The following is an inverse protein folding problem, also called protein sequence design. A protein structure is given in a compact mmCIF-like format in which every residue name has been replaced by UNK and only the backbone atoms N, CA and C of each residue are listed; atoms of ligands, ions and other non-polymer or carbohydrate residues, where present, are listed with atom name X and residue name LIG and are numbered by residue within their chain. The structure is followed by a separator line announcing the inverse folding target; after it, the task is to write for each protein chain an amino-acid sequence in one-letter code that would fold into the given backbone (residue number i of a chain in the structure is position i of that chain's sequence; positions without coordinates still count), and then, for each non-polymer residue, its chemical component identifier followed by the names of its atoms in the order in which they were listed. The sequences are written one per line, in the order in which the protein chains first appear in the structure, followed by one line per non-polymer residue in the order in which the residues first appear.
data_IF_526214423462
#
_entry.id   IF_526214423462
#
_cell.length_a   1.000
_cell.length_b   1.000
_cell.length_c   1.000
_cell.angle_alpha   90.00
_cell.angle_beta   90.00
_cell.angle_gamma   90.00
#
_symmetry.space_group_name_H-M   'P 1'
#
loop_
_entity.id
_entity.type
_entity.pdbx_description
1 polymer ?
#
# COMPACT_ATOMS: atom_id res chain seq x y z
N UNK A 1 6.88 -0.04 -18.45
CA UNK A 1 6.05 -1.56 -18.94
C UNK A 1 5.22 -0.69 -17.92
N UNK A 2 4.17 -1.25 -18.65
CA UNK A 2 2.30 -1.08 -18.26
C UNK A 2 2.67 -2.99 -18.28
N UNK A 3 2.39 -3.35 -16.59
CA UNK A 3 2.42 -4.98 -16.47
C UNK A 3 0.74 -5.42 -16.41
N UNK A 4 0.06 -4.35 -16.13
CA UNK A 4 -1.68 -4.92 -15.86
C UNK A 4 -2.19 -5.01 -14.58
N UNK A 5 -1.03 -5.44 -13.68
CA UNK A 5 -2.01 -5.31 -12.42
C UNK A 5 -0.46 -5.51 -11.54
N UNK A 6 -0.68 -5.19 -10.24
CA UNK A 6 0.39 -5.24 -9.18
C UNK A 6 1.05 -6.84 -9.42
N UNK A 7 0.25 -7.93 -9.06
CA UNK A 7 0.96 -8.75 -9.16
C UNK A 7 1.19 -9.23 -10.29
N UNK A 8 1.33 -8.60 -11.84
CA UNK A 8 2.31 -8.71 -12.64
C UNK A 8 3.81 -8.06 -12.49
N UNK A 9 3.67 -7.04 -11.94
CA UNK A 9 4.32 -6.21 -11.38
C UNK A 9 5.64 -6.68 -10.36
N UNK A 10 4.62 -7.36 -9.59
CA UNK A 10 5.66 -8.08 -8.63
C UNK A 10 6.41 -9.41 -9.14
N UNK A 11 5.47 -9.67 -9.97
CA UNK A 11 6.35 -10.92 -10.65
C UNK A 11 7.17 -10.96 -11.45
N UNK A 12 7.20 -9.54 -11.74
CA UNK A 12 8.15 -9.24 -13.35
C UNK A 12 9.37 -8.85 -12.53
N UNK A 13 9.32 -8.57 -11.53
CA UNK A 13 10.38 -7.49 -10.30
C UNK A 13 11.23 -9.16 -9.40
N UNK A 14 10.48 -9.93 -8.97
CA UNK A 14 11.16 -10.84 -8.67
C UNK A 14 11.66 -11.85 -9.40
N UNK A 15 11.62 -12.14 -10.79
CA UNK A 15 12.13 -12.68 -11.69
C UNK A 15 12.98 -11.71 -12.12
N UNK A 16 13.26 -10.35 -11.96
CA UNK A 16 14.75 -10.11 -12.51
C UNK A 16 14.70 -9.59 -13.61
N UNK A 17 13.59 -9.27 -14.21
CA UNK A 17 13.04 -8.77 -15.87
C UNK A 17 13.07 -7.64 -15.56
N UNK A 18 12.78 -7.16 -14.88
CA UNK A 18 12.88 -5.05 -14.22
C UNK A 18 13.66 -4.82 -13.55
N UNK A 19 14.05 -3.71 -13.06
CA UNK A 19 15.22 -3.33 -12.33
C UNK A 19 14.34 -2.34 -11.27
N UNK A 20 13.07 -1.83 -11.53
CA UNK A 20 12.17 -0.84 -10.93
C UNK A 20 11.00 -1.57 -10.79
N UNK A 21 10.10 -1.47 -10.02
CA UNK A 21 9.01 -2.18 -10.18
C UNK A 21 7.36 -0.88 -9.23
N UNK A 22 6.78 -0.88 -9.16
CA UNK A 22 5.14 0.07 -8.43
C UNK A 22 4.95 -1.33 -7.35
N UNK A 23 5.20 -2.01 -6.23
CA UNK A 23 4.19 -2.82 -5.93
C UNK A 23 3.99 -2.66 -4.52
N UNK A 24 2.65 -3.81 -4.48
CA UNK A 24 1.95 -3.40 -2.74
C UNK A 24 3.25 -4.76 -1.92
N UNK A 25 2.76 -3.95 -0.82
CA UNK A 25 4.06 -4.65 -0.18
C UNK A 25 3.86 -5.76 0.36
N UNK A 26 2.30 -6.55 0.61
CA UNK A 26 1.90 -7.95 0.97
C UNK A 26 1.81 -8.96 -0.21
N UNK A 27 2.09 -8.01 -1.60
CA UNK A 27 2.00 -9.15 -2.99
C UNK A 27 3.19 -9.57 -3.36
N UNK A 28 3.57 -10.88 -3.95
CA UNK A 28 4.86 -11.50 -4.11
C UNK A 28 5.87 -11.61 -3.30
N UNK A 29 7.13 -12.30 -4.06
CA UNK A 29 8.24 -12.50 -3.26
C UNK A 29 9.49 -10.84 -3.56
N UNK A 30 9.51 -10.24 -2.26
CA UNK A 30 10.11 -8.78 -2.33
C UNK A 30 11.45 -8.83 -1.55
N UNK A 31 11.68 -10.00 -1.34
CA UNK A 31 13.64 -10.47 -0.98
C UNK A 31 14.71 -9.96 -1.08
N UNK A 32 14.30 -9.41 -2.65
CA UNK A 32 15.09 -8.85 -3.54
C UNK A 32 15.34 -7.21 -3.50
N UNK A 33 14.50 -6.44 -2.88
CA UNK A 33 13.83 -5.83 -3.26
C UNK A 33 13.81 -4.63 -1.81
N UNK A 34 14.32 -3.46 -2.21
CA UNK A 34 14.98 -2.43 -1.52
C UNK A 34 13.98 -0.75 -1.94
N UNK A 35 13.61 -0.46 -1.05
CA UNK A 35 12.72 0.44 -1.00
C UNK A 35 13.28 1.89 -1.24
N UNK A 36 12.33 2.63 -2.72
CA UNK A 36 12.81 3.75 -3.26
C UNK A 36 12.23 4.97 -2.31
N UNK A 37 10.78 4.91 -2.45
CA UNK A 37 9.83 5.32 -2.16
C UNK A 37 8.47 4.86 -1.65
N UNK A 38 7.64 5.18 -1.26
CA UNK A 38 6.60 5.21 -0.64
C UNK A 38 5.54 6.24 -1.71
N UNK A 39 4.70 5.06 -2.40
CA UNK A 39 3.97 5.97 -3.49
C UNK A 39 2.52 6.19 -3.05
N UNK A 40 2.36 4.94 -2.57
CA UNK A 40 0.50 5.24 -2.27
C UNK A 40 -0.15 4.23 -1.03
N UNK A 41 -0.70 4.67 -0.59
CA UNK A 41 -1.56 4.08 0.48
C UNK A 41 -2.64 3.26 0.20
N UNK A 42 -3.41 2.27 0.62
CA UNK A 42 -4.31 1.69 0.53
C UNK A 42 -5.13 0.99 1.78
N UNK A 43 -6.21 1.39 2.23
CA UNK A 43 -6.72 0.70 3.10
C UNK A 43 -7.48 -0.56 3.09
N UNK A 44 -7.97 -1.32 4.30
CA UNK A 44 -8.69 -2.59 4.22
C UNK A 44 -9.70 -2.38 4.56
N UNK A 45 -11.31 -2.13 3.93
CA UNK A 45 -12.62 -2.25 4.22
C UNK A 45 -12.95 -3.01 4.16
N UNK A 46 -13.95 -3.35 5.48
CA UNK A 46 -14.98 -4.30 5.32
C UNK A 46 -16.20 -3.35 5.21
N UNK A 47 -17.40 -3.94 4.32
CA UNK A 47 -18.34 -3.50 4.29
C UNK A 47 -19.83 -4.14 4.43
N UNK A 48 -20.69 -4.37 4.95
CA UNK A 48 -22.09 -4.97 4.64
C UNK A 48 -23.03 -4.16 4.60
N UNK A 49 -24.45 -4.55 4.10
CA UNK A 49 -25.13 -4.03 3.57
C UNK A 49 -26.22 -3.00 4.87
N UNK A 50 -26.57 -1.90 4.64
CA UNK A 50 -27.52 -1.45 5.74
C UNK A 50 -28.17 -2.36 6.64
N UNK A 51 -28.29 -1.77 7.51
CA UNK A 51 -29.08 -2.61 8.78
C UNK A 51 -28.47 -4.12 8.54
N UNK A 52 -27.15 -4.48 8.26
CA UNK A 52 -26.93 -5.89 8.77
C UNK A 52 -26.37 -5.94 10.46
N UNK A 53 -26.42 -6.87 11.05
CA UNK A 53 -25.59 -7.21 12.40
C UNK A 53 -24.87 -7.49 12.20
N UNK A 54 -23.76 -6.84 11.17
CA UNK A 54 -22.24 -7.32 11.30
C UNK A 54 -21.60 -5.93 11.93
N UNK A 55 -20.92 -6.02 13.23
CA UNK A 55 -20.51 -4.93 13.87
C UNK A 55 -18.89 -5.26 14.27
N UNK A 56 -18.15 -6.68 14.00
CA UNK A 56 -17.33 -6.80 14.21
C UNK A 56 -16.66 -8.13 13.17
N UNK A 57 -15.50 -8.02 13.25
CA UNK A 57 -14.78 -9.38 12.36
C UNK A 57 -15.18 -11.06 12.28
N UNK A 58 -15.46 -10.88 13.99
CA UNK A 58 -16.13 -12.24 14.15
C UNK A 58 -17.47 -12.43 13.61
N UNK A 59 -18.23 -11.72 13.59
CA UNK A 59 -19.70 -11.38 12.89
C UNK A 59 -19.71 -11.87 11.83
N UNK A 60 -18.50 -12.26 10.51
CA UNK A 60 -18.74 -12.51 9.75
C UNK A 60 -18.47 -13.94 9.31
N UNK A 61 -18.81 -14.92 10.37
CA UNK A 61 -18.56 -16.30 10.76
C UNK A 61 -19.95 -16.36 10.14
N UNK A 62 -20.24 -17.54 9.46
CA UNK A 62 -21.12 -18.25 8.81
C UNK A 62 -21.62 -17.34 7.66
N UNK A 63 -21.11 -16.35 6.92
CA UNK A 63 -21.49 -15.88 6.01
C UNK A 63 -20.59 -15.96 4.63
N UNK A 64 -20.83 -15.90 3.42
CA UNK A 64 -19.90 -15.67 2.58
C UNK A 64 -20.15 -14.13 2.07
N UNK A 65 -18.68 -13.95 2.13
CA UNK A 65 -18.48 -12.59 1.98
C UNK A 65 -17.31 -12.20 0.40
N UNK A 66 -17.42 -11.27 -0.24
CA UNK A 66 -17.47 -11.36 -1.17
C UNK A 66 -15.73 -10.19 -1.29
N UNK A 67 -14.57 -10.98 -2.05
CA UNK A 67 -13.64 -10.45 -1.82
C UNK A 67 -13.53 -9.69 -3.25
N UNK A 68 -13.49 -8.19 -3.35
CA UNK A 68 -13.12 -7.51 -4.45
C UNK A 68 -11.78 -7.09 -4.67
N UNK A 69 -11.04 -7.41 -6.14
CA UNK A 69 -9.91 -7.38 -6.58
C UNK A 69 -8.99 -8.99 -6.22
N UNK A 70 -10.12 -9.55 -6.08
CA UNK A 70 -9.30 -11.45 -6.19
C UNK A 70 -8.34 -11.90 -5.94
N UNK A 71 -7.38 -12.31 -6.15
CA UNK A 71 -5.91 -13.00 -5.93
C UNK A 71 -5.36 -12.18 -4.94
N UNK A 72 -5.06 -10.50 -5.89
CA UNK A 72 -4.19 -9.71 -4.87
C UNK A 72 -4.80 -9.38 -3.68
N UNK A 73 -6.10 -9.62 -2.99
CA UNK A 73 -6.67 -9.36 -1.60
C UNK A 73 -6.37 -10.91 -0.51
N UNK A 74 -6.07 -11.65 -1.56
CA UNK A 74 -5.59 -13.00 -0.70
C UNK A 74 -5.04 -13.53 0.45
N UNK A 75 -3.86 -12.76 0.54
CA UNK A 75 -3.00 -12.52 1.40
C UNK A 75 -3.89 -11.46 2.58
N UNK A 76 -4.22 -10.82 2.61
CA UNK A 76 -5.17 -9.90 3.48
C UNK A 76 -6.71 -11.02 4.26
N UNK A 77 -6.96 -11.29 3.62
CA UNK A 77 -8.14 -12.41 3.67
C UNK A 77 -7.37 -13.84 4.56
N UNK A 78 -6.16 -14.01 4.05
CA UNK A 78 -5.19 -15.10 5.08
C UNK A 78 -4.98 -14.55 5.96
N UNK A 79 -4.66 -13.42 6.22
CA UNK A 79 -4.22 -12.20 7.92
C UNK A 79 -5.05 -12.50 8.43
N UNK A 80 -6.42 -12.50 8.20
CA UNK A 80 -7.70 -11.63 8.88
C UNK A 80 -8.26 -13.19 9.07
N UNK A 81 -7.47 -14.12 8.70
CA UNK A 81 -8.66 -15.59 8.89
C UNK A 81 -7.51 -16.00 9.50
N UNK A 82 -6.40 -16.16 10.10
CA UNK A 82 -5.48 -16.15 10.96
C UNK A 82 -5.79 -16.12 12.37
N UNK A 83 -5.90 -14.38 11.86
CA UNK A 83 -6.58 -13.98 13.21
C UNK A 83 -7.45 -13.73 13.89
N UNK A 84 -8.61 -13.97 13.38
CA UNK A 84 -9.99 -13.85 13.71
C UNK A 84 -10.51 -15.30 13.68
N UNK A 85 -9.61 -16.48 13.75
CA UNK A 85 -10.36 -18.14 13.14
C UNK A 85 -11.28 -18.57 12.38
N UNK A 86 -10.98 -18.01 10.81
CA UNK A 86 -12.10 -17.66 10.24
C UNK A 86 -12.05 -18.70 9.19
N UNK A 87 -11.41 -19.55 9.25
CA UNK A 87 -10.88 -20.73 8.31
C UNK A 87 -12.55 -21.70 8.64
N UNK A 88 -12.58 -22.41 7.27
CA UNK A 88 -13.56 -23.28 7.66
C UNK A 88 -15.38 -22.50 8.03
N UNK A 89 -14.83 -21.23 8.76
CA UNK A 89 -16.38 -20.67 9.23
C UNK A 89 -17.02 -19.23 8.45
N UNK A 90 -15.76 -18.62 7.35
CA UNK A 90 -16.58 -17.83 6.37
C UNK A 90 -16.05 -18.87 4.92
N UNK A 91 -16.93 -18.12 4.09
CA UNK A 91 -16.59 -18.25 2.58
C UNK A 91 -16.35 -17.06 1.55
N UNK A 92 -15.11 -17.13 1.95
CA UNK A 92 -15.08 -16.12 0.89
C UNK A 92 -14.62 -16.93 -0.78
N UNK A 93 -15.49 -15.57 -1.13
CA UNK A 93 -16.10 -15.61 -2.73
C UNK A 93 -15.25 -14.00 -3.72
N UNK A 94 -14.48 -14.35 -4.79
CA UNK A 94 -13.82 -13.41 -5.78
C UNK A 94 -15.10 -12.94 -6.01
N UNK A 95 -15.12 -11.73 -6.32
CA UNK A 95 -15.97 -10.61 -7.29
C UNK A 95 -15.88 -10.12 -7.45
N UNK A 96 -16.12 -9.91 -9.39
CA UNK A 96 -15.79 -8.40 -9.95
C UNK A 96 -16.70 -7.23 -9.16
N UNK A 97 -16.16 -5.55 -9.23
CA UNK A 97 -16.89 -4.55 -8.40
C UNK A 97 -18.32 -4.46 -9.13
N UNK A 98 -18.87 -4.52 -10.47
CA UNK A 98 -19.81 -4.77 -11.16
C UNK A 98 -20.83 -5.76 -10.65
N UNK A 99 -20.66 -6.74 -10.01
CA UNK A 99 -21.17 -7.49 -9.72
C UNK A 99 -22.08 -8.00 -8.30
N UNK A 100 -20.96 -7.06 -7.67
CA UNK A 100 -21.08 -6.72 -5.64
C UNK A 100 -22.45 -6.61 -5.85
N UNK A 101 -23.22 -5.15 -6.08
CA UNK A 101 -24.61 -4.68 -5.70
C UNK A 101 -25.35 -5.56 -5.81
N UNK A 102 -25.41 -6.42 -7.28
CA UNK A 102 -26.41 -7.58 -7.31
C UNK A 102 -26.15 -8.90 -6.23
N UNK A 103 -25.24 -9.04 -6.06
CA UNK A 103 -25.23 -10.43 -5.20
C UNK A 103 -24.88 -9.92 -3.63
N UNK A 104 -24.87 -8.57 -2.88
CA UNK A 104 -25.74 -8.02 -1.81
C UNK A 104 -26.68 -8.00 -1.63
N UNK A 105 -27.60 -7.77 -2.88
CA UNK A 105 -29.33 -7.67 -3.13
C UNK A 105 -29.76 -8.99 -3.15
N UNK A 106 -29.38 -9.95 -3.80
CA UNK A 106 -29.88 -11.35 -3.97
C UNK A 106 -29.03 -11.80 -2.75
N UNK A 107 -28.65 -11.56 -1.72
CA UNK A 107 -28.03 -12.56 -0.69
C UNK A 107 -26.82 -13.00 -0.87
N UNK A 108 -26.48 -13.21 -1.72
CA UNK A 108 -25.36 -14.29 -2.06
C UNK A 108 -24.11 -13.99 -1.25
N UNK A 109 -23.62 -12.60 -1.29
CA UNK A 109 -22.66 -12.57 -0.12
C UNK A 109 -23.78 -11.52 0.84
N UNK A 110 -23.19 -11.61 2.20
CA UNK A 110 -23.55 -10.99 3.01
C UNK A 110 -22.44 -9.49 3.85
N UNK A 111 -21.09 -9.56 3.48
CA UNK A 111 -20.28 -8.80 3.32
C UNK A 111 -19.62 -8.53 2.24
N UNK A 112 -18.14 -7.13 2.44
CA UNK A 112 -17.58 -7.24 1.23
C UNK A 112 -16.07 -7.14 1.93
N UNK A 113 -14.96 -7.31 1.24
CA UNK A 113 -14.05 -6.97 1.61
C UNK A 113 -13.23 -6.44 0.20
N UNK A 114 -12.56 -5.16 0.63
CA UNK A 114 -11.99 -4.36 -0.73
C UNK A 114 -10.72 -3.85 0.15
N UNK A 115 -9.59 -3.27 -0.68
CA UNK A 115 -8.69 -2.89 -0.38
C UNK A 115 -8.41 -1.42 -1.43
N UNK A 116 -8.37 -0.20 -0.97
CA UNK A 116 -8.59 0.95 -2.05
C UNK A 116 -7.83 1.97 -1.43
N UNK A 117 -6.97 2.95 -2.30
CA UNK A 117 -6.92 4.19 -1.54
C UNK A 117 -8.04 5.47 -1.08
N UNK A 118 -7.88 5.72 -0.26
CA UNK A 118 -8.66 6.88 0.13
C UNK A 118 -8.65 8.47 -0.75
N UNK A 119 -8.83 8.06 -2.22
CA UNK A 119 -8.93 9.01 -2.54
C UNK A 119 -10.65 9.27 -3.23
N UNK A 120 -10.88 10.47 -3.72
CA UNK A 120 -12.56 10.37 -3.95
C UNK A 120 -12.54 9.52 -5.28
N UNK A 121 -11.84 9.11 -5.95
CA UNK A 121 -11.52 8.10 -6.99
C UNK A 121 -12.17 6.75 -6.63
N UNK A 122 -11.59 6.47 -5.42
CA UNK A 122 -12.15 5.24 -5.40
C UNK A 122 -13.18 5.09 -3.82
N UNK A 123 -13.33 5.50 -3.33
CA UNK A 123 -14.51 6.76 -2.48
C UNK A 123 -14.98 6.30 -3.17
N UNK A 124 -15.81 6.87 -4.51
CA UNK A 124 -17.04 6.95 -5.09
C UNK A 124 -17.36 5.97 -5.50
N UNK A 125 -15.83 5.00 -5.85
CA UNK A 125 -15.90 3.58 -5.89
C UNK A 125 -16.81 2.17 -5.40
N UNK A 126 -16.29 2.36 -4.34
CA UNK A 126 -16.75 1.82 -2.74
C UNK A 126 -18.17 2.13 -2.51
N UNK A 127 -18.58 3.60 -2.36
CA UNK A 127 -19.86 4.02 -2.24
C UNK A 127 -20.98 3.31 -3.58
N UNK A 128 -20.42 2.97 -4.65
CA UNK A 128 -21.59 2.41 -5.98
C UNK A 128 -21.29 1.20 -5.58
N UNK A 129 -20.43 0.25 -4.92
CA UNK A 129 -20.48 -1.43 -4.45
C UNK A 129 -22.02 -1.51 -3.83
N UNK A 130 -22.56 -0.47 -3.16
CA UNK A 130 -24.21 -0.73 -2.26
C UNK A 130 -25.37 0.09 -2.64
N UNK A 131 -26.35 -0.45 -2.96
CA UNK A 131 -27.23 0.16 -3.36
C UNK A 131 -27.66 1.72 -3.05
N UNK A 132 -27.69 2.19 -3.89
CA UNK A 132 -27.92 4.09 -4.34
C UNK A 132 -29.14 4.43 -3.60
N UNK A 133 -30.05 3.49 -3.45
CA UNK A 133 -31.51 3.73 -3.20
C UNK A 133 -31.69 4.00 -1.59
N UNK A 134 -30.75 2.97 -0.84
CA UNK A 134 -30.54 2.28 0.75
C UNK A 134 -30.91 3.62 1.40
N UNK A 135 -31.81 3.85 2.15
CA UNK A 135 -31.98 5.33 2.98
C UNK A 135 -31.07 4.89 4.53
N UNK A 136 -30.41 3.93 4.66
CA UNK A 136 -29.39 3.72 5.17
C UNK A 136 -27.82 3.75 4.98
N UNK A 137 -27.27 3.84 5.04
CA UNK A 137 -25.09 3.69 5.30
C UNK A 137 -25.34 2.59 5.11
N UNK A 138 -24.20 1.91 4.39
CA UNK A 138 -23.26 0.56 4.96
C UNK A 138 -23.06 0.48 6.24
N UNK A 139 -22.95 -0.66 6.59
CA UNK A 139 -22.10 -1.40 8.07
C UNK A 139 -20.50 -0.75 7.60
N UNK A 140 -19.80 -0.08 7.90
CA UNK A 140 -18.29 -0.74 7.93
C UNK A 140 -17.80 -1.51 9.26
N UNK A 141 -17.31 -2.46 8.99
CA UNK A 141 -16.46 -3.17 10.42
C UNK A 141 -15.06 -3.52 10.68
N UNK A 142 -14.87 -2.66 11.82
CA UNK A 142 -13.44 -2.30 12.04
C UNK A 142 -12.83 -3.64 12.47
N UNK A 143 -11.48 -3.55 11.95
CA UNK A 143 -10.58 -4.49 12.32
C UNK A 143 -9.55 -4.65 14.00
N UNK A 144 -10.57 -5.21 14.78
CA UNK A 144 -10.00 -4.44 16.20
C UNK A 144 -8.07 -4.32 16.30
N UNK A 145 -8.57 -6.07 15.94
CA UNK A 145 -6.51 -6.58 15.98
C UNK A 145 -5.57 -6.08 15.21
N UNK A 146 -5.82 -4.78 14.33
CA UNK A 146 -4.86 -3.94 13.64
C UNK A 146 -3.49 -3.91 13.75
N UNK A 147 -3.50 -3.78 15.25
CA UNK A 147 -2.36 -3.43 16.12
C UNK A 147 -1.60 -4.33 16.04
N UNK A 148 -2.14 -5.72 16.57
CA UNK A 148 -1.51 -6.94 16.74
C UNK A 148 -1.07 -7.44 15.42
N UNK A 149 -1.78 -7.27 14.31
CA UNK A 149 -2.23 -8.01 13.18
C UNK A 149 -0.72 -7.24 12.45
N UNK A 150 -0.27 -5.96 12.60
CA UNK A 150 0.39 -4.85 12.17
C UNK A 150 2.12 -5.38 12.78
N UNK A 151 1.87 -5.67 14.10
CA UNK A 151 3.18 -6.27 14.60
C UNK A 151 3.56 -7.81 14.20
N UNK A 152 2.58 -8.47 13.75
CA UNK A 152 3.17 -9.61 13.54
C UNK A 152 3.50 -10.04 11.62
N UNK A 153 2.39 -9.33 11.13
CA UNK A 153 2.41 -8.89 9.92
C UNK A 153 2.89 -7.40 9.17
N UNK A 154 4.34 -7.75 8.98
CA UNK A 154 5.09 -6.28 8.63
C UNK A 154 4.47 -5.20 7.64
N UNK A 155 3.81 -6.21 6.49
CA UNK A 155 3.52 -5.34 5.22
C UNK A 155 2.12 -5.16 6.05
N UNK A 156 1.29 -4.94 6.88
CA UNK A 156 0.75 -4.02 7.54
C UNK A 156 0.64 -2.86 8.51
N UNK A 157 0.37 -1.99 8.26
CA UNK A 157 -0.17 -0.58 9.38
C UNK A 157 -1.31 -0.69 9.67
N UNK A 158 -1.84 -0.54 11.92
CA UNK A 158 -2.54 -0.24 12.14
C UNK A 158 -3.17 1.02 11.38
N UNK A 159 -4.28 1.46 11.20
CA UNK A 159 -4.95 2.81 10.48
C UNK A 159 -5.91 3.31 10.88
N UNK A 160 -6.93 4.52 11.68
CA UNK A 160 -7.74 4.74 11.23
C UNK A 160 -8.23 5.62 10.56
N UNK A 161 -9.69 5.51 9.86
CA UNK A 161 -9.89 5.52 9.00
C UNK A 161 -11.01 6.80 9.39
N UNK A 162 -10.67 8.16 9.48
CA UNK A 162 -11.92 9.07 9.77
C UNK A 162 -13.11 9.12 9.49
N UNK A 163 -13.56 9.42 11.03
CA UNK A 163 -15.00 9.86 11.02
C UNK A 163 -15.51 10.84 9.17
N UNK A 164 -16.38 10.14 9.11
CA UNK A 164 -17.03 10.74 7.78
C UNK A 164 -16.49 10.91 6.16
N UNK A 165 -15.37 9.69 6.26
CA UNK A 165 -14.22 9.90 5.22
C UNK A 165 -14.78 9.37 4.10
N UNK A 166 -16.23 8.69 3.95
CA UNK A 166 -16.59 7.84 2.62
C UNK A 166 -17.85 8.93 2.15
N UNK A 167 -18.33 9.28 3.44
CA UNK A 167 -19.61 10.27 3.06
C UNK A 167 -20.11 11.01 4.62
N UNK A 168 -20.08 12.43 4.56
CA UNK A 168 -19.81 13.16 5.44
C UNK A 168 -21.15 13.48 6.31
N UNK A 169 -22.18 13.13 5.59
CA UNK A 169 -23.61 13.46 6.02
C UNK A 169 -25.00 12.57 5.64
N UNK A 170 -25.22 11.48 6.67
CA UNK A 170 -25.12 10.83 7.75
C UNK A 170 -23.30 10.50 7.88
N UNK A 171 -22.57 10.35 8.58
CA UNK A 171 -21.16 10.13 8.27
C UNK A 171 -20.80 9.02 8.17
N UNK A 172 -20.37 8.34 7.16
CA UNK A 172 -19.49 7.36 7.22
C UNK A 172 -18.05 6.88 6.97
N UNK A 173 -17.17 6.49 8.01
CA UNK A 173 -17.80 5.44 9.15
C UNK A 173 -18.69 6.97 10.28
N UNK A 174 -19.47 6.42 11.04
CA UNK A 174 -19.95 7.16 12.16
C UNK A 174 -18.99 7.75 13.04
N UNK A 175 -17.72 6.93 13.47
CA UNK A 175 -16.79 6.99 14.09
C UNK A 175 -15.83 7.12 13.52
N UNK A 176 -14.63 7.11 14.21
CA UNK A 176 -13.17 6.97 13.69
C UNK A 176 -13.26 5.02 13.58
N UNK A 177 -12.44 4.93 12.12
CA UNK A 177 -12.72 3.31 12.01
C UNK A 177 -11.36 2.85 11.99
N UNK A 178 -11.12 1.79 13.29
CA UNK A 178 -9.69 1.21 13.05
C UNK A 178 -9.98 -0.05 11.88
N UNK A 179 -8.50 0.00 11.91
CA UNK A 179 -8.40 -1.30 10.40
C UNK A 179 -7.32 -1.22 10.13
N UNK A 180 -6.43 -1.66 8.62
CA UNK A 180 -5.26 -2.12 8.28
C UNK A 180 -4.86 -1.04 6.94
N UNK A 181 -3.91 -0.54 7.51
CA UNK A 181 -3.24 0.03 5.82
C UNK A 181 -2.01 -0.82 5.67
N UNK A 182 -2.05 -0.57 3.96
CA UNK A 182 -0.76 -1.23 3.15
C UNK A 182 0.07 -0.23 2.87
N UNK A 183 1.38 -0.76 1.89
CA UNK A 183 2.11 0.48 1.57
C UNK A 183 1.86 0.15 -0.20
N UNK A 184 1.90 1.26 -1.11
CA UNK A 184 2.55 0.90 -2.50
C UNK A 184 4.17 1.28 -2.34
N UNK A 185 5.31 0.36 -2.70
CA UNK A 185 6.24 0.97 -2.84
C UNK A 185 6.53 1.13 -4.17
N UNK A 186 7.67 2.27 -4.67
CA UNK A 186 8.58 1.93 -5.62
C UNK A 186 9.73 1.43 -5.40
N UNK A 187 9.99 -0.06 -5.62
CA UNK A 187 11.24 -0.37 -5.32
C UNK A 187 11.99 -0.58 -6.21
N UNK A 188 13.39 -1.00 -5.92
CA UNK A 188 14.90 -1.20 -6.59
C UNK A 188 15.32 -2.42 -6.01
N UNK A 189 15.69 -3.11 -7.36
CA UNK A 189 16.42 -4.14 -7.33
C UNK A 189 17.46 -3.77 -6.29
N UNK A 190 17.98 -4.68 -4.92
CA UNK A 190 19.45 -4.27 -4.27
C UNK A 190 20.62 -4.16 -4.45
N UNK A 191 20.88 -5.02 -6.24
CA UNK A 191 22.12 -4.65 -6.40
C UNK A 191 22.46 -3.71 -7.35
N UNK A 192 20.93 -2.61 -7.56
CA UNK A 192 21.22 -1.55 -8.20
C UNK A 192 22.62 -0.17 -7.54
N UNK A 193 23.46 0.16 -8.43
CA UNK A 193 24.18 1.35 -8.16
C UNK A 193 23.43 2.70 -7.37
N UNK A 194 24.05 2.49 -6.26
CA UNK A 194 23.50 3.67 -5.28
C UNK A 194 23.34 5.16 -5.64
N UNK A 195 24.63 5.52 -6.33
CA UNK A 195 24.37 7.07 -6.90
C UNK A 195 23.35 7.20 -8.04
N UNK A 196 22.97 5.78 -9.35
CA UNK A 196 21.78 5.98 -9.78
C UNK A 196 20.74 5.97 -8.84
N UNK A 197 20.24 4.94 -8.06
CA UNK A 197 19.24 4.99 -6.84
C UNK A 197 18.84 6.37 -6.02
N UNK A 198 20.35 7.02 -5.74
CA UNK A 198 20.17 8.67 -5.07
C UNK A 198 19.80 9.81 -6.05
N UNK A 199 20.01 9.71 -7.28
CA UNK A 199 19.69 10.36 -8.19
C UNK A 199 17.84 9.87 -8.81
N UNK A 200 17.50 8.96 -8.61
CA UNK A 200 16.12 8.33 -8.82
C UNK A 200 15.31 9.12 -7.76
N UNK A 201 15.86 8.98 -6.59
CA UNK A 201 15.05 9.11 -5.06
C UNK A 201 14.87 10.54 -5.51
N UNK A 202 16.16 11.49 -5.68
CA UNK A 202 15.74 12.97 -5.56
C UNK A 202 14.79 13.68 -6.63
N UNK A 203 15.14 12.95 -7.76
CA UNK A 203 14.13 13.10 -9.15
C UNK A 203 12.62 13.17 -8.57
N UNK A 204 12.26 11.54 -7.63
CA UNK A 204 10.84 11.61 -7.34
C UNK A 204 10.49 12.33 -6.33
N UNK A 205 10.77 12.60 -5.49
CA UNK A 205 10.81 13.82 -4.53
C UNK A 205 10.75 15.48 -5.08
N UNK A 206 11.36 15.53 -5.93
CA UNK A 206 11.41 17.02 -6.16
C UNK A 206 10.30 16.61 -7.67
N UNK A 207 10.04 16.11 -8.22
CA UNK A 207 8.53 16.09 -8.62
C UNK A 207 7.62 15.68 -8.05
N UNK A 208 7.34 15.47 -7.02
CA UNK A 208 6.50 15.43 -5.75
C UNK A 208 6.21 16.78 -5.40
N UNK A 209 7.34 17.38 -5.08
CA UNK A 209 7.26 18.72 -5.07
C UNK A 209 6.84 19.54 -5.71
N UNK A 210 7.14 19.80 -6.92
CA UNK A 210 6.81 20.23 -8.03
C UNK A 210 5.63 20.79 -8.66
N UNK A 211 4.77 19.25 -8.69
CA UNK A 211 3.69 19.14 -9.03
C UNK A 211 2.47 18.66 -8.16
N UNK A 212 2.82 18.66 -6.90
CA UNK A 212 1.55 19.06 -5.34
C UNK A 212 0.48 19.83 -5.92
N UNK A 213 0.66 20.70 -6.49
CA UNK A 213 -0.19 21.69 -6.71
C UNK A 213 -1.48 21.25 -7.41
N UNK A 214 -0.83 20.78 -9.21
CA UNK A 214 -1.64 20.05 -10.12
C UNK A 214 -2.30 18.89 -9.55
N UNK A 215 -1.21 18.15 -8.90
CA UNK A 215 -1.48 16.59 -8.70
C UNK A 215 -1.73 16.21 -6.90
N UNK A 216 -2.79 16.38 -6.37
CA UNK A 216 -2.74 16.39 -4.63
C UNK A 216 -2.83 15.34 -4.49
N UNK A 217 -2.76 13.70 -5.14
CA UNK A 217 -2.56 12.73 -5.06
C UNK A 217 -1.33 12.67 -4.77
N UNK A 218 0.20 13.19 -4.97
CA UNK A 218 0.96 13.38 -4.98
C UNK A 218 1.66 13.41 -3.20
N UNK A 219 0.17 14.01 -2.37
CA UNK A 219 1.02 14.07 -1.10
C UNK A 219 1.12 12.92 -0.50
N UNK A 220 0.70 11.68 -1.35
CA UNK A 220 0.77 10.12 -0.42
C UNK A 220 2.43 10.09 -0.88
N UNK A 221 2.78 10.51 -1.89
CA UNK A 221 4.01 10.45 -1.88
C UNK A 221 5.04 10.20 -0.91
N UNK A 222 5.68 9.48 0.09
CA UNK A 222 7.02 9.99 1.08
C UNK A 222 7.90 8.90 1.12
N UNK A 223 8.89 9.60 2.16
CA UNK A 223 10.39 8.70 2.19
C UNK A 223 10.33 7.21 2.28
N UNK A 224 10.91 6.58 2.06
CA UNK A 224 11.00 4.84 2.46
C UNK A 224 11.80 4.72 3.47
N UNK A 225 11.30 4.23 4.65
CA UNK A 225 11.75 3.90 6.13
C UNK A 225 13.40 3.38 5.73
N UNK A 226 14.27 4.30 6.72
CA UNK A 226 15.59 3.74 6.45
C UNK A 226 16.03 2.91 8.28
N UNK A 227 14.92 2.69 8.69
CA UNK A 227 15.15 1.76 9.65
C UNK A 227 15.68 0.55 9.47
N UNK A 228 16.72 -0.13 10.13
CA UNK A 228 17.24 -1.40 9.56
C UNK A 228 16.58 -2.66 9.74
N UNK A 229 15.67 -2.38 10.60
CA UNK A 229 14.16 -3.28 10.41
C UNK A 229 12.92 -3.30 9.87
N UNK A 230 13.16 -1.99 9.22
CA UNK A 230 12.15 -2.01 8.18
C UNK A 230 11.28 -3.21 6.79
N UNK A 231 10.11 -3.15 7.05
CA UNK A 231 9.41 -3.98 6.08
C UNK A 231 10.27 -4.38 4.70
N UNK A 232 10.43 -3.41 4.31
CA UNK A 232 11.39 -3.38 2.85
C UNK A 232 12.15 -2.20 3.74
N UNK A 233 13.63 -2.51 3.55
CA UNK A 233 14.36 -1.82 3.85
C UNK A 233 14.60 -0.73 2.60
N UNK A 234 15.09 0.93 2.96
CA UNK A 234 14.69 1.66 1.85
C UNK A 234 16.35 1.10 1.38
N UNK A 235 16.86 1.39 0.29
CA UNK A 235 17.98 0.91 -1.02
C UNK A 235 19.23 2.02 -0.25
N UNK A 236 20.36 1.83 -0.20
CA UNK A 236 21.41 2.66 0.24
C UNK A 236 21.53 3.97 -0.48
N UNK A 237 21.30 4.21 -1.59
CA UNK A 237 20.72 5.41 -2.57
C UNK A 237 20.01 6.07 -2.02
N UNK A 238 18.53 5.51 -1.44
CA UNK A 238 17.89 6.48 -1.50
C UNK A 238 17.75 6.48 0.11
N UNK A 239 18.50 6.13 0.84
CA UNK A 239 18.80 6.04 2.63
C UNK A 239 19.59 7.21 2.56
N UNK A 240 20.79 7.61 1.16
CA UNK A 240 21.75 8.18 1.49
C UNK A 240 20.94 9.88 1.04
N UNK A 241 19.81 9.63 0.24
CA UNK A 241 19.14 11.18 -0.14
C UNK A 241 18.39 11.34 1.37
N UNK A 242 17.73 10.51 2.36
CA UNK A 242 16.66 11.10 3.29
C UNK A 242 17.47 11.52 4.56
N UNK A 243 18.54 10.77 4.69
CA UNK A 243 19.22 11.11 5.84
C UNK A 243 20.34 11.94 5.54
N UNK A 244 20.71 13.04 4.30
CA UNK A 244 21.36 13.77 3.99
C UNK A 244 23.02 13.48 3.44
N UNK A 245 23.27 12.03 3.95
CA UNK A 245 24.43 11.34 3.85
C UNK A 245 24.98 11.41 2.75
N UNK A 246 24.57 12.21 1.38
CA UNK A 246 25.06 11.63 0.10
C UNK A 246 26.54 12.41 -0.39
N UNK A 247 27.39 11.41 -0.66
CA UNK A 247 28.65 12.09 -1.22
C UNK A 247 28.53 13.05 -2.40
N UNK A 248 29.07 14.08 -1.86
CA UNK A 248 29.14 14.98 -3.17
C UNK A 248 30.34 13.98 -4.54
N UNK A 249 30.07 14.88 -5.65
CA UNK A 249 30.84 14.38 -6.26
C UNK A 249 32.55 14.94 -6.11
N UNK A 250 32.65 16.20 -5.60
CA UNK A 250 33.69 16.43 -5.17
C UNK A 250 34.10 16.04 -3.67
N UNK A 251 33.65 14.89 -3.00
CA UNK A 251 34.06 14.34 -1.39
C UNK A 251 34.09 12.88 -2.41
N UNK A 252 33.83 12.86 -2.96
CA UNK A 252 33.70 11.28 -3.70
C UNK A 252 35.24 10.89 -4.35
N UNK A 253 35.61 11.92 -5.08
CA UNK A 253 36.69 12.09 -5.99
C UNK A 253 37.60 13.32 -5.19
N UNK A 254 37.14 13.91 -4.18
CA UNK A 254 38.32 14.51 -3.62
C UNK A 254 39.77 14.25 -3.42
N UNK A 255 39.94 12.96 -3.41
CA UNK A 255 41.49 12.28 -3.14
C UNK A 255 41.98 12.54 -4.42
N UNK A 256 41.72 12.04 -5.35
CA UNK A 256 41.70 12.20 -7.32
C UNK A 256 42.35 13.52 -7.67
N UNK A 257 41.27 14.57 -7.13
CA UNK A 257 41.19 15.93 -7.39
C UNK A 257 42.32 16.18 -6.84
N UNK A 258 42.69 16.37 -5.64
CA UNK A 258 43.80 17.02 -4.92
C UNK A 258 45.21 16.05 -5.17
N UNK A 259 44.99 15.09 -4.76
CA UNK A 259 46.23 13.70 -5.41
C UNK A 259 47.12 13.79 -6.10
N UNK A 260 45.66 13.76 -7.72
CA UNK A 260 46.41 13.63 -9.01
C UNK A 260 47.49 15.23 -9.66
N UNK A 261 47.11 15.63 -9.09
CA UNK A 261 47.95 17.56 -9.46
C UNK A 261 49.41 17.43 -8.48
N UNK A 262 49.05 16.93 -7.50
CA UNK A 262 50.23 16.96 -6.44
C UNK A 262 51.06 15.60 -7.31
N UNK A 263 50.89 14.70 -7.55
CA UNK A 263 52.02 13.75 -8.18
C UNK A 263 52.53 13.93 -9.41
N UNK A 264 51.51 14.68 -10.30
CA UNK A 264 52.25 15.26 -11.60
C UNK A 264 52.91 16.90 -10.92
N UNK A 265 52.84 17.16 -10.42
CA UNK A 265 53.78 18.20 -9.78
C UNK A 265 55.24 17.96 -9.33
N UNK A 266 55.02 16.65 -8.79
CA UNK A 266 56.57 15.98 -8.51
C UNK A 266 57.72 15.41 -9.23
N UNK A 267 56.66 15.33 -9.96
CA UNK A 267 57.03 14.45 -11.33
C UNK A 267 58.00 15.37 -12.73
N UNK A 268 57.75 16.79 -12.39
CA UNK A 268 57.73 17.72 -13.32
C UNK A 268 59.22 18.27 -12.26
#
# INVERSE_FOLDING_TARGET
IDTGTVMDAAKAFSAGTVDLAVVRGDVGDLSKAAAVAIVAHAVVLIGAPPGSSVDDVAGLKRRTVGVVGGEVNRNVVSVLSGEYGLADKVRFKDIAPADVQKALQGKEIGALIVTIPLSERYLSLFRSLFPSNAKAAPVLVPIESAEAIAQNHKAYENFDVPKGTIRGSPAVPADDLTTLRLNFYLVAQKKLDSGVITALTQSVMTARRDLLSELPVLAQVTAANTDADAFIPAHPGAAAFYNGTQESFLDKYSNAIFLTPMVLGALA
#
